data_IF_948163710734
#
_entry.id   IF_948163710734
#
_cell.length_a   1.000
_cell.length_b   1.000
_cell.length_c   1.000
_cell.angle_alpha   90.00
_cell.angle_beta   90.00
_cell.angle_gamma   90.00
#
_symmetry.space_group_name_H-M   'P 1'
#
loop_
_entity.id
_entity.type
_entity.pdbx_description
1 polymer ?
#
# COMPACT_ATOMS: atom_id res chain seq x y z
N UNK A 1 7.09 -15.04 7.14
CA UNK A 1 7.54 -14.65 7.07
C UNK A 1 7.46 -13.63 6.10
N UNK A 2 6.91 -12.17 6.35
CA UNK A 2 6.95 -11.27 5.73
C UNK A 2 8.26 -11.10 4.42
N UNK A 3 7.84 -10.97 3.63
CA UNK A 3 8.67 -10.91 2.04
C UNK A 3 8.90 -9.43 1.82
N UNK A 4 9.26 -8.59 1.58
CA UNK A 4 9.37 -7.18 1.05
C UNK A 4 10.04 -7.40 0.19
N UNK A 5 9.30 -6.87 -1.30
CA UNK A 5 9.63 -6.70 -2.55
C UNK A 5 10.69 -5.52 -2.64
N UNK A 6 12.24 -5.57 -2.61
CA UNK A 6 13.11 -5.38 -2.33
C UNK A 6 13.69 -4.54 -3.93
N UNK A 7 12.93 -3.45 -4.22
CA UNK A 7 13.85 -2.40 -5.18
C UNK A 7 13.76 -1.33 -3.72
N UNK A 8 14.31 -1.99 -3.21
CA UNK A 8 15.28 -0.43 -2.39
C UNK A 8 15.42 0.78 -2.93
N UNK A 9 14.82 1.15 -3.67
CA UNK A 9 15.41 2.37 -4.94
C UNK A 9 14.65 3.43 -4.02
N UNK A 10 14.77 4.06 -3.01
CA UNK A 10 15.34 5.62 -2.42
C UNK A 10 14.19 6.15 -3.04
N UNK A 11 12.97 6.02 -2.55
CA UNK A 11 11.72 7.14 -2.39
C UNK A 11 12.52 7.75 -0.76
N UNK A 12 12.78 9.45 -0.89
CA UNK A 12 13.30 10.16 0.12
C UNK A 12 12.56 10.09 1.00
N UNK A 13 12.67 8.65 1.64
CA UNK A 13 11.72 8.60 3.17
C UNK A 13 11.38 9.23 3.85
N UNK A 14 12.43 10.75 4.12
CA UNK A 14 12.20 11.90 4.82
C UNK A 14 10.97 12.83 4.44
N UNK A 15 10.45 12.54 2.87
CA UNK A 15 9.53 13.18 2.45
C UNK A 15 7.69 12.71 2.76
N UNK A 16 8.06 11.80 3.17
CA UNK A 16 6.49 11.45 3.78
C UNK A 16 5.41 11.84 4.38
N UNK A 17 4.48 12.11 4.61
CA UNK A 17 3.95 12.79 6.17
C UNK A 17 2.70 11.84 5.97
N UNK A 18 2.52 11.41 4.92
CA UNK A 18 0.76 11.16 5.13
C UNK A 18 1.52 9.17 4.80
N UNK A 19 0.72 8.08 5.43
CA UNK A 19 1.49 6.88 4.98
C UNK A 19 -0.34 6.31 5.02
N UNK A 20 -0.59 5.67 3.74
CA UNK A 20 -1.99 5.26 2.90
C UNK A 20 -1.25 3.73 3.39
N UNK A 21 -2.72 2.95 4.15
CA UNK A 21 -2.33 1.67 4.42
C UNK A 21 -3.38 1.02 3.53
N UNK A 22 -2.96 -0.01 2.62
CA UNK A 22 -4.15 -1.02 2.20
C UNK A 22 -3.93 -2.38 2.24
N UNK A 23 -5.07 -3.09 2.48
CA UNK A 23 -4.68 -4.95 2.44
C UNK A 23 -5.28 -5.15 1.39
N UNK A 24 -4.47 -6.28 0.70
CA UNK A 24 -5.24 -7.24 -0.35
C UNK A 24 -5.44 -8.48 0.28
N UNK A 25 -6.77 -9.01 -0.21
CA UNK A 25 -6.64 -10.58 -0.20
C UNK A 25 -7.39 -11.43 -1.22
N UNK A 26 -7.24 -12.65 -1.32
CA UNK A 26 -7.78 -13.74 -2.02
C UNK A 26 -9.23 -13.34 -2.31
N UNK A 27 -9.87 -12.41 -2.32
CA UNK A 27 -11.41 -12.37 -2.61
C UNK A 27 -10.90 -10.82 -3.43
N UNK A 28 -10.27 -10.25 -3.16
CA UNK A 28 -10.17 -8.51 -3.80
C UNK A 28 -9.87 -8.97 -5.66
N UNK A 29 -10.70 -7.95 -6.30
CA UNK A 29 -10.90 -7.59 -7.95
C UNK A 29 -10.04 -6.84 -8.22
N UNK A 30 -9.31 -6.96 -9.30
CA UNK A 30 -8.25 -6.43 -10.36
C UNK A 30 -8.86 -5.05 -10.61
N UNK A 31 -10.12 -4.93 -10.84
CA UNK A 31 -10.36 -3.40 -11.61
C UNK A 31 -10.57 -2.10 -10.13
N UNK A 32 -11.40 -2.95 -9.34
CA UNK A 32 -11.78 -1.73 -8.00
C UNK A 32 -10.33 -1.88 -7.47
N UNK A 33 -9.29 -2.71 -7.26
CA UNK A 33 -8.00 -2.14 -6.52
C UNK A 33 -7.27 -1.39 -7.48
N UNK A 34 -6.89 -1.44 -8.82
CA UNK A 34 -6.45 -0.34 -9.65
C UNK A 34 -7.22 0.88 -9.63
N UNK A 35 -8.52 1.34 -9.70
CA UNK A 35 -8.92 1.70 -9.06
C UNK A 35 -8.43 2.53 -7.81
N UNK A 36 -8.89 1.82 -6.60
CA UNK A 36 -9.01 2.07 -5.46
C UNK A 36 -7.11 2.68 -5.25
N UNK A 37 -6.13 1.93 -6.06
CA UNK A 37 -4.98 2.35 -5.70
C UNK A 37 -4.51 3.90 -6.69
N UNK A 38 -5.06 3.78 -7.60
CA UNK A 38 -4.82 5.17 -8.38
C UNK A 38 -5.51 6.27 -7.88
N UNK A 39 -6.42 6.42 -7.37
CA UNK A 39 -7.23 7.31 -6.61
C UNK A 39 -6.43 8.22 -5.34
N UNK A 40 -5.46 7.07 -4.58
CA UNK A 40 -4.60 7.21 -3.71
C UNK A 40 -3.35 7.99 -4.47
N UNK A 41 -2.56 7.48 -5.74
CA UNK A 41 -1.89 7.75 -5.91
C UNK A 41 -1.85 9.26 -6.99
N UNK A 42 -3.29 9.64 -7.06
CA UNK A 42 -3.65 10.91 -7.92
C UNK A 42 -4.06 12.49 -6.85
N UNK A 43 -3.88 11.86 -5.67
CA UNK A 43 -4.24 13.00 -4.67
C UNK A 43 -3.90 14.11 -4.79
N UNK A 44 -4.63 15.23 -4.55
CA UNK A 44 -3.72 16.44 -4.66
C UNK A 44 -2.63 16.62 -3.79
N UNK A 45 -2.58 15.96 -2.70
CA UNK A 45 -1.67 16.10 -1.86
C UNK A 45 -0.48 14.99 -1.85
N UNK A 46 1.00 15.33 -2.38
CA UNK A 46 2.06 14.48 -3.01
C UNK A 46 2.80 14.11 -1.96
N UNK A 47 2.85 14.47 -0.61
CA UNK A 47 3.59 13.54 0.26
C UNK A 47 3.36 13.29 1.17
N UNK A 48 3.24 11.26 0.03
CA UNK A 48 2.26 10.69 1.28
C UNK A 48 3.43 9.16 0.76
N UNK A 49 3.18 8.11 1.40
CA UNK A 49 3.69 6.97 0.92
C UNK A 49 2.34 6.02 0.70
N UNK A 50 2.46 4.77 0.06
CA UNK A 50 1.06 4.04 -0.58
C UNK A 50 1.47 2.67 0.16
N UNK A 51 1.38 1.62 1.25
CA UNK A 51 1.55 0.78 1.81
C UNK A 51 0.77 -0.70 1.78
N UNK A 52 1.11 -1.41 0.62
CA UNK A 52 0.22 -2.70 0.42
C UNK A 52 0.77 -3.72 0.53
N UNK A 53 -0.22 -4.29 1.89
CA UNK A 53 0.05 -5.55 2.58
C UNK A 53 -0.73 -6.51 1.79
N UNK A 54 -0.18 -7.88 0.65
CA UNK A 54 -0.59 -9.10 0.35
C UNK A 54 -0.61 -9.73 1.33
N UNK A 55 -1.94 -10.26 1.79
CA UNK A 55 -2.13 -11.00 2.87
C UNK A 55 -2.82 -12.26 2.73
N UNK A 56 -1.59 -13.57 1.99
CA UNK A 56 -2.11 -14.01 1.73
C UNK A 56 -2.04 -14.81 0.46
N UNK A 57 -2.67 -16.04 -0.23
CA UNK A 57 -2.67 -16.36 -1.56
C UNK A 57 -3.63 -14.69 -1.70
N UNK A 58 -3.32 -14.40 -3.48
CA UNK A 58 -4.41 -13.79 -4.31
C UNK A 58 -3.75 -14.02 -5.65
N UNK A 59 -4.90 -13.69 -6.62
CA UNK A 59 -4.54 -14.25 -8.18
C UNK A 59 -3.40 -13.69 -8.93
N UNK A 60 -3.02 -14.49 -9.77
CA UNK A 60 -1.41 -13.78 -10.24
C UNK A 60 -1.67 -12.75 -11.37
N UNK A 61 -3.26 -12.07 -11.72
CA UNK A 61 -3.54 -11.16 -11.81
C UNK A 61 -3.38 -9.75 -10.93
N UNK A 62 -4.19 -10.46 -9.75
CA UNK A 62 -3.29 -9.04 -8.79
C UNK A 62 -1.75 -8.91 -7.96
N UNK A 63 -1.73 -9.97 -8.00
CA UNK A 63 -0.19 -10.14 -8.15
C UNK A 63 0.76 -9.15 -8.94
N UNK A 64 0.23 -9.01 -10.17
CA UNK A 64 1.17 -8.68 -11.29
C UNK A 64 0.18 -7.11 -11.42
N UNK A 65 -0.61 -7.06 -11.05
CA UNK A 65 -1.03 -5.48 -11.31
C UNK A 65 -0.09 -4.56 -9.96
N UNK A 66 -0.36 -5.45 -8.59
CA UNK A 66 0.40 -4.77 -7.27
C UNK A 66 1.39 -4.51 -8.17
N UNK A 67 2.93 -5.75 -8.41
CA UNK A 67 3.71 -5.60 -8.66
C UNK A 67 4.02 -4.51 -9.98
N UNK A 68 3.13 -4.37 -10.77
CA UNK A 68 3.84 -2.96 -12.01
C UNK A 68 3.26 -1.89 -11.19
N UNK A 69 2.13 -1.51 -10.91
CA UNK A 69 2.33 -0.54 -9.74
C UNK A 69 3.73 0.18 -9.07
N UNK A 70 3.49 -0.87 -8.47
CA UNK A 70 4.77 -0.43 -7.54
C UNK A 70 6.34 0.01 -7.99
N UNK A 71 6.78 -0.50 -9.57
CA UNK A 71 7.74 -0.40 -10.25
C UNK A 71 7.40 1.17 -10.83
N UNK A 72 5.89 1.23 -10.96
CA UNK A 72 5.93 2.18 -12.09
C UNK A 72 5.91 3.93 -10.83
N UNK A 73 5.33 3.53 -9.51
CA UNK A 73 5.47 4.66 -8.97
C UNK A 73 6.17 4.39 -6.99
N UNK A 74 7.50 5.08 -7.08
CA UNK A 74 8.12 4.91 -6.24
C UNK A 74 8.03 4.82 -4.59
N UNK A 75 6.38 6.07 -4.89
CA UNK A 75 5.73 6.03 -3.19
C UNK A 75 5.15 4.44 -2.65
N UNK A 76 4.84 3.93 -3.62
CA UNK A 76 4.80 2.36 -2.99
C UNK A 76 5.35 1.50 -2.66
N UNK A 77 5.12 1.05 -1.87
CA UNK A 77 5.97 -0.68 -1.00
C UNK A 77 5.21 -1.37 -0.97
N UNK A 78 5.36 -2.57 -1.03
CA UNK A 78 4.61 -3.95 -1.17
C UNK A 78 4.91 -4.79 -0.21
N UNK A 79 4.53 -5.27 0.65
CA UNK A 79 4.78 -6.07 1.97
C UNK A 79 3.67 -7.24 1.37
N UNK A 80 4.37 -8.68 1.86
CA UNK A 80 3.85 -10.18 1.13
C UNK A 80 3.96 -10.55 2.23
N UNK A 81 2.76 -11.59 2.98
CA UNK A 81 3.16 -12.89 3.25
C UNK A 81 2.74 -14.10 2.95
N UNK A 82 2.65 -15.35 3.26
CA UNK A 82 2.11 -16.33 2.86
C UNK A 82 0.93 -16.96 3.29
N UNK A 83 0.52 -16.63 4.64
CA UNK A 83 -0.81 -16.79 5.11
C UNK A 83 -1.73 -15.31 5.38
N UNK A 84 -3.06 -15.65 5.05
CA UNK A 84 -4.01 -14.95 5.41
C UNK A 84 -4.17 -14.81 7.07
N UNK A 85 -4.03 -13.73 7.15
CA UNK A 85 -3.84 -13.37 9.08
C UNK A 85 -4.84 -12.36 9.65
N UNK A 86 -6.14 -12.05 8.36
CA UNK A 86 -7.00 -11.07 8.87
C UNK A 86 -6.04 -9.47 8.55
N UNK A 87 -7.40 -8.85 9.01
CA UNK A 87 -7.69 -7.57 8.34
C UNK A 87 -6.62 -6.74 9.71
N UNK A 88 -7.24 -7.08 10.41
CA UNK A 88 -6.73 -6.23 11.68
C UNK A 88 -4.56 -6.42 12.01
N UNK A 89 -4.42 -7.97 11.53
CA UNK A 89 -3.36 -8.26 12.00
C UNK A 89 -2.03 -7.92 10.49
N UNK A 90 -3.47 -7.59 9.05
CA UNK A 90 -2.56 -6.64 8.27
C UNK A 90 -2.60 -5.41 8.59
N UNK A 91 -2.98 -4.25 9.17
CA UNK A 91 -3.18 -3.23 9.02
C UNK A 91 -2.20 -2.83 10.82
N UNK A 92 -2.19 -3.76 11.83
CA UNK A 92 -1.35 -3.48 12.35
C UNK A 92 0.28 -3.97 12.07
N UNK A 93 0.57 -4.87 10.73
CA UNK A 93 1.82 -5.25 10.08
C UNK A 93 2.48 -3.71 9.46
N UNK A 94 1.61 -2.78 8.80
CA UNK A 94 1.43 -1.77 7.87
C UNK A 94 1.38 -0.78 8.46
N UNK A 95 1.25 -0.67 10.10
CA UNK A 95 1.53 0.92 10.83
C UNK A 95 2.86 0.55 11.58
N UNK A 96 3.37 -0.77 12.09
CA UNK A 96 4.21 -0.71 12.75
C UNK A 96 5.59 -0.86 11.52
N UNK A 97 5.56 -1.14 10.63
CA UNK A 97 6.52 -1.31 9.27
C UNK A 97 6.36 0.46 8.86
N UNK A 98 5.35 1.15 8.71
CA UNK A 98 5.45 2.92 8.54
C UNK A 98 5.98 3.84 9.51
N UNK A 99 5.66 3.10 10.67
CA UNK A 99 6.32 4.09 11.72
C UNK A 99 8.22 3.80 11.82
N UNK A 100 8.30 2.58 11.69
CA UNK A 100 9.99 2.16 11.67
C UNK A 100 10.08 2.76 9.96
N UNK A 101 9.58 2.61 8.80
CA UNK A 101 10.22 3.30 8.07
C UNK A 101 10.03 4.77 7.28
N UNK A 102 9.23 5.44 8.07
CA UNK A 102 9.00 6.68 7.79
C UNK A 102 9.24 7.80 9.07
N UNK A 103 10.53 8.06 9.70
CA UNK A 103 10.21 9.10 10.78
C UNK A 103 9.93 10.06 10.72
N UNK A 104 9.53 10.68 10.14
CA UNK A 104 8.58 12.31 10.10
C UNK A 104 7.01 12.12 9.52
N UNK A 105 6.74 10.81 9.73
CA UNK A 105 5.19 10.07 9.42
C UNK A 105 4.40 11.37 10.68
N UNK A 106 3.39 12.00 9.97
CA UNK A 106 2.66 12.77 10.76
C UNK A 106 0.98 12.15 11.18
N UNK A 107 0.70 11.16 10.09
CA UNK A 107 -0.43 10.96 9.63
C UNK A 107 -0.45 9.63 9.07
N UNK A 108 -1.56 8.32 9.43
CA UNK A 108 -1.84 7.25 8.97
C UNK A 108 -2.82 7.14 8.64
N UNK A 109 -3.34 6.66 7.32
CA UNK A 109 -4.93 6.80 6.37
C UNK A 109 -5.05 5.46 6.33
N UNK A 110 -6.17 4.74 6.52
CA UNK A 110 -6.28 3.33 6.17
C UNK A 110 -7.06 3.94 4.86
N UNK A 111 -7.07 2.83 3.77
CA UNK A 111 -8.27 2.94 2.55
C UNK A 111 -8.18 1.21 2.17
N UNK A 112 -9.53 1.43 1.59
CA UNK A 112 -9.90 -0.26 1.44
C UNK A 112 -9.98 -0.29 0.12
N UNK A 113 -9.94 -2.03 -0.20
CA UNK A 113 -9.23 -1.99 -1.94
C UNK A 113 -10.30 -2.17 -3.19
N UNK A 114 -11.40 -1.68 -2.42
CA UNK A 114 -12.61 -1.21 -3.19
C UNK A 114 -13.46 0.35 -4.05
N UNK A 115 -12.60 0.78 -2.60
CA UNK A 115 -13.31 2.22 -2.75
C UNK A 115 -12.43 3.01 -3.86
N UNK A 116 -12.48 4.56 -3.92
CA UNK A 116 -12.16 5.26 -4.84
C UNK A 116 -12.64 6.33 -3.93
N UNK A 117 -11.20 7.01 -3.27
CA UNK A 117 -11.17 8.71 -2.89
C UNK A 117 -11.34 9.77 -3.89
N UNK A 118 -12.00 10.90 -3.41
CA UNK A 118 -11.91 12.20 -4.14
C UNK A 118 -10.91 12.41 -4.30
N UNK A 119 -10.20 13.70 -5.21
CA UNK A 119 -8.88 13.76 -5.07
C UNK A 119 -8.67 15.31 -4.73
N UNK A 120 -9.45 15.82 -3.56
CA UNK A 120 -9.01 16.36 -2.13
C UNK A 120 -9.66 15.35 -0.45
N UNK A 121 -8.93 14.91 -0.85
CA UNK A 121 -8.76 13.54 0.44
C UNK A 121 -8.23 13.73 1.78
N UNK A 122 -7.41 13.58 0.62
CA UNK A 122 -5.49 13.51 1.62
C UNK A 122 -4.92 15.05 1.77
#
# INVERSE_FOLDING_TARGET
MIEVSVDFAIADKTVAKVAVLLSVYQNDKELPLYLSIKSILNQSYRELAMLILIDGFVSTNISNLINLLGKSDRRIIILKREKNEGLASAMNTLIDFALVTYPNLEYIARMDSDDVSKLNRI
#
